data_IF_671801825334
#
_entry.id   IF_671801825334
#
_cell.length_a   1.000
_cell.length_b   1.000
_cell.length_c   1.000
_cell.angle_alpha   90.00
_cell.angle_beta   90.00
_cell.angle_gamma   90.00
#
_symmetry.space_group_name_H-M   'P 1'
#
loop_
_entity.id
_entity.type
_entity.pdbx_description
1 polymer ?
#
# COMPACT_ATOMS: atom_id res chain seq x y z
N UNK A 1 -3.66 -7.33 1.12
CA UNK A 1 -2.73 -7.79 1.60
C UNK A 1 -2.25 -9.39 1.04
N UNK A 2 -0.91 -9.53 0.74
CA UNK A 2 -0.34 -11.08 0.23
C UNK A 2 0.79 -10.71 1.13
N UNK A 3 0.40 -11.83 2.27
CA UNK A 3 1.67 -12.05 3.44
C UNK A 3 3.03 -12.98 2.88
N UNK A 4 2.77 -13.78 1.85
CA UNK A 4 4.14 -14.18 1.26
C UNK A 4 4.40 -14.07 -0.54
N UNK A 5 4.65 -12.88 -0.85
CA UNK A 5 4.74 -12.63 -2.09
C UNK A 5 5.31 -13.28 -3.47
N UNK A 6 6.68 -14.02 -2.85
CA UNK A 6 7.01 -15.29 -3.51
C UNK A 6 5.98 -16.43 -3.75
N UNK A 7 5.41 -17.15 -2.62
CA UNK A 7 4.66 -18.01 -2.85
C UNK A 7 3.33 -17.64 -3.83
N UNK A 8 3.09 -16.61 -3.30
CA UNK A 8 2.01 -15.78 -4.48
C UNK A 8 2.32 -16.00 -6.16
N UNK A 9 3.10 -15.44 -6.49
CA UNK A 9 3.86 -15.03 -7.60
C UNK A 9 4.07 -17.10 -8.04
N UNK A 10 4.68 -17.96 -7.63
CA UNK A 10 5.25 -18.75 -7.69
C UNK A 10 3.83 -19.80 -8.38
N UNK A 11 2.14 -19.76 -7.19
CA UNK A 11 1.26 -20.18 -7.87
C UNK A 11 0.11 -19.69 -8.89
N UNK A 12 0.92 -18.43 -9.24
CA UNK A 12 -0.36 -17.51 -10.39
C UNK A 12 0.67 -18.15 -11.73
N UNK A 13 1.88 -18.63 -11.72
CA UNK A 13 2.61 -19.16 -12.75
C UNK A 13 2.15 -20.32 -13.28
N UNK A 14 2.07 -21.52 -12.00
CA UNK A 14 1.30 -22.39 -12.22
C UNK A 14 0.20 -22.72 -13.12
N UNK A 15 -1.18 -21.96 -12.34
CA UNK A 15 -2.17 -21.30 -13.14
C UNK A 15 -2.45 -21.02 -14.40
N UNK A 16 -1.75 -20.47 -14.72
CA UNK A 16 -1.23 -19.56 -16.07
C UNK A 16 -1.50 -20.78 -16.95
N UNK A 17 -2.10 -20.80 -18.40
CA UNK A 17 -1.83 -21.41 -19.18
C UNK A 17 -0.76 -21.43 -20.11
N UNK A 18 0.39 -22.61 -21.09
CA UNK A 18 1.52 -22.17 -21.24
C UNK A 18 1.66 -21.34 -21.88
N UNK A 19 2.18 -19.64 -21.82
CA UNK A 19 2.39 -18.42 -22.67
C UNK A 19 1.71 -17.40 -21.99
N UNK A 20 0.80 -18.10 -20.97
CA UNK A 20 0.00 -17.03 -20.50
C UNK A 20 0.97 -15.39 -19.81
N UNK A 21 0.11 -14.13 -19.97
CA UNK A 21 0.88 -13.37 -19.82
C UNK A 21 0.49 -12.78 -18.16
N UNK A 22 1.45 -12.03 -17.12
CA UNK A 22 1.17 -11.58 -15.80
C UNK A 22 1.19 -10.01 -15.83
N UNK A 23 0.36 -9.38 -15.48
CA UNK A 23 0.11 -7.91 -14.67
C UNK A 23 0.13 -7.69 -13.91
N UNK A 24 1.09 -7.41 -12.83
CA UNK A 24 0.93 -6.51 -11.53
C UNK A 24 1.09 -5.43 -11.40
N UNK A 25 0.55 -5.24 -10.47
CA UNK A 25 0.69 -3.58 -9.51
C UNK A 25 0.91 -3.61 -8.10
N UNK A 26 2.09 -2.89 -7.46
CA UNK A 26 1.94 -3.14 -6.30
C UNK A 26 2.50 -1.60 -5.49
N UNK A 27 2.07 -1.38 -4.43
CA UNK A 27 2.41 0.17 -4.18
C UNK A 27 3.95 -0.43 -3.21
N UNK A 28 5.04 0.25 -3.42
CA UNK A 28 6.31 0.23 -3.22
C UNK A 28 6.83 0.56 -1.79
N UNK A 29 5.64 2.14 -1.96
CA UNK A 29 5.70 2.77 -0.54
C UNK A 29 4.29 3.57 -0.83
N UNK A 30 3.78 3.80 0.17
CA UNK A 30 2.55 4.58 0.22
C UNK A 30 2.67 5.65 1.30
N UNK A 31 2.27 6.83 0.68
CA UNK A 31 2.20 7.78 1.36
C UNK A 31 1.52 8.38 2.05
N UNK A 32 -0.24 7.50 2.51
CA UNK A 32 -1.04 7.24 3.79
C UNK A 32 -0.39 6.80 5.28
N UNK A 33 1.09 6.34 5.27
CA UNK A 33 1.65 5.96 6.39
C UNK A 33 2.35 7.17 6.58
N UNK A 34 3.16 8.03 6.15
CA UNK A 34 3.65 9.32 6.56
C UNK A 34 2.53 10.33 7.27
N UNK A 35 1.29 9.96 6.83
CA UNK A 35 -0.08 11.05 7.23
C UNK A 35 -0.25 10.64 8.28
N UNK A 36 -0.02 9.03 8.76
CA UNK A 36 -0.45 8.30 10.14
C UNK A 36 0.76 9.01 10.93
N UNK A 37 1.95 8.43 10.57
CA UNK A 37 3.26 9.25 11.13
C UNK A 37 2.87 10.49 11.90
N UNK A 38 2.63 11.39 11.29
CA UNK A 38 2.33 12.75 11.59
C UNK A 38 0.80 13.04 12.48
N UNK A 39 0.05 12.22 12.20
CA UNK A 39 -0.83 12.10 12.96
C UNK A 39 -0.35 11.38 14.31
N UNK A 40 0.23 10.32 14.08
CA UNK A 40 0.90 10.08 15.66
C UNK A 40 1.49 10.85 16.69
N UNK A 41 1.88 12.34 16.17
CA UNK A 41 2.17 13.25 17.00
C UNK A 41 1.37 14.38 17.68
N UNK A 42 0.11 14.26 17.48
CA UNK A 42 -1.43 15.02 17.23
C UNK A 42 -1.91 13.67 19.00
N UNK A 43 -1.86 15.02 19.71
CA UNK A 43 -2.15 14.34 21.02
C UNK A 43 -3.44 13.09 20.72
N UNK A 44 -4.50 14.20 19.93
CA UNK A 44 -5.86 13.86 20.01
C UNK A 44 -5.95 12.23 19.30
N UNK A 45 -5.13 12.07 18.36
CA UNK A 45 -5.39 10.83 17.37
C UNK A 45 -3.63 9.96 17.89
N UNK A 46 -2.85 10.14 18.73
CA UNK A 46 -1.61 9.16 18.78
C UNK A 46 -2.61 7.73 19.47
N UNK A 47 -3.97 7.86 20.46
CA UNK A 47 -4.67 7.11 20.90
C UNK A 47 -4.96 5.57 19.79
N UNK A 48 -4.96 6.10 18.42
CA UNK A 48 -5.90 5.81 17.21
C UNK A 48 -5.00 5.20 16.25
N UNK A 49 -3.35 5.74 16.22
CA UNK A 49 -2.63 5.46 14.80
C UNK A 49 -1.39 4.67 15.48
N UNK A 50 -1.62 4.43 17.12
CA UNK A 50 -0.45 4.10 17.87
C UNK A 50 0.48 3.42 17.16
N UNK A 51 -0.13 2.21 16.22
CA UNK A 51 -0.16 0.86 16.02
C UNK A 51 0.50 1.03 14.31
N UNK A 52 -0.07 2.14 13.86
CA UNK A 52 -0.07 2.15 12.14
C UNK A 52 1.35 1.32 11.73
N UNK A 53 2.56 1.42 12.30
CA UNK A 53 3.78 0.65 11.77
C UNK A 53 3.45 -0.95 11.53
N UNK A 54 2.27 -1.63 12.39
CA UNK A 54 1.93 -2.48 11.89
C UNK A 54 0.87 -3.03 10.54
N UNK A 55 0.37 -1.82 10.54
CA UNK A 55 -0.01 -2.02 9.54
C UNK A 55 0.69 -1.51 7.95
N UNK A 56 1.82 -1.00 7.95
CA UNK A 56 2.39 -0.35 7.17
C UNK A 56 2.55 -2.00 6.38
N UNK A 57 2.94 -1.41 4.89
CA UNK A 57 3.16 -2.39 3.85
C UNK A 57 4.40 -2.64 4.16
N UNK A 58 4.67 -4.22 3.76
CA UNK A 58 5.99 -4.66 3.91
C UNK A 58 7.58 -3.77 3.50
N UNK A 59 6.79 -2.91 1.82
CA UNK A 59 7.74 -2.29 1.11
C UNK A 59 8.11 -0.75 1.48
N UNK A 60 7.56 -0.78 2.38
CA UNK A 60 7.34 1.56 2.94
C UNK A 60 8.82 1.22 2.81
N UNK A 61 9.53 0.70 3.13
CA UNK A 61 11.17 1.20 3.31
C UNK A 61 12.11 0.12 2.69
N UNK A 62 11.46 -0.19 1.82
CA UNK A 62 12.62 -1.38 0.90
C UNK A 62 13.56 -0.35 0.26
N UNK A 63 14.84 -0.60 -0.10
CA UNK A 63 15.68 -0.13 -0.72
C UNK A 63 15.02 -0.70 -2.33
N UNK A 64 16.05 -0.46 -3.49
CA UNK A 64 15.51 -0.78 -4.94
C UNK A 64 14.41 -1.99 -4.71
N UNK A 65 13.39 -1.33 -4.42
CA UNK A 65 11.75 -2.41 -4.15
C UNK A 65 11.95 -2.92 -5.96
N UNK A 66 12.19 -1.96 -6.83
CA UNK A 66 12.19 -2.79 -8.55
C UNK A 66 12.65 -3.99 -8.53
N UNK A 67 14.33 -3.79 -8.48
CA UNK A 67 15.28 -4.77 -8.19
C UNK A 67 14.26 -6.19 -7.60
N UNK A 68 14.13 -6.01 -6.71
CA UNK A 68 13.11 -6.78 -5.21
C UNK A 68 12.17 -7.53 -6.23
N UNK A 69 11.47 -6.94 -6.84
CA UNK A 69 9.89 -7.06 -7.55
C UNK A 69 10.29 -8.06 -8.71
N UNK A 70 11.47 -7.40 -9.69
CA UNK A 70 11.99 -8.15 -10.61
C UNK A 70 12.55 -9.35 -10.53
N UNK A 71 13.65 -9.96 -9.58
CA UNK A 71 13.84 -10.77 -8.86
C UNK A 71 12.81 -12.11 -8.40
N UNK A 72 11.78 -11.44 -7.86
CA UNK A 72 10.13 -11.75 -7.22
C UNK A 72 9.86 -12.71 -8.38
N UNK A 73 10.01 -12.03 -9.83
CA UNK A 73 8.79 -12.49 -10.67
C UNK A 73 9.83 -13.53 -11.16
N UNK A 74 10.96 -13.31 -11.45
CA UNK A 74 11.92 -14.08 -12.26
C UNK A 74 12.30 -15.50 -11.49
N UNK A 75 12.60 -15.27 -10.42
CA UNK A 75 12.22 -16.74 -9.23
C UNK A 75 10.90 -17.31 -9.47
N UNK A 76 9.88 -16.86 -9.71
CA UNK A 76 8.80 -17.58 -9.88
C UNK A 76 7.99 -18.13 -10.90
N UNK A 77 9.26 -17.81 -12.11
CA UNK A 77 8.96 -18.55 -13.54
C UNK A 77 8.91 -17.67 -14.44
N UNK A 78 8.32 -16.73 -14.19
CA UNK A 78 7.95 -15.49 -14.89
C UNK A 78 9.62 -14.64 -16.16
N UNK A 79 9.25 -14.98 -17.24
CA UNK A 79 10.17 -14.15 -18.13
C UNK A 79 9.69 -12.15 -18.06
N UNK A 80 10.26 -11.81 -17.15
CA UNK A 80 10.02 -10.56 -16.93
C UNK A 80 10.43 -9.47 -17.98
N UNK A 81 9.23 -9.27 -19.31
CA UNK A 81 9.84 -8.02 -20.16
C UNK A 81 9.75 -6.78 -19.96
N UNK A 82 8.75 -6.13 -18.67
CA UNK A 82 8.91 -4.67 -18.02
C UNK A 82 8.74 -4.44 -16.80
N UNK A 83 9.19 -3.64 -16.30
CA UNK A 83 9.25 -3.45 -14.76
C UNK A 83 9.44 -2.17 -14.54
N UNK A 84 8.68 -1.15 -14.18
CA UNK A 84 8.94 0.55 -13.63
C UNK A 84 8.66 0.46 -12.41
N UNK A 85 8.59 1.29 -11.72
CA UNK A 85 9.25 2.03 -10.34
C UNK A 85 8.88 3.43 -10.33
N UNK A 86 7.12 3.75 -10.16
CA UNK A 86 7.11 5.01 -10.81
C UNK A 86 5.95 5.83 -9.82
N UNK A 87 6.67 7.08 -9.36
CA UNK A 87 6.26 8.11 -8.07
C UNK A 87 4.49 8.28 -9.13
N UNK A 88 3.49 7.66 -8.58
CA UNK A 88 2.39 8.22 -8.72
C UNK A 88 1.97 9.14 -8.00
N UNK A 89 1.85 10.25 -8.37
CA UNK A 89 0.69 11.68 -7.81
C UNK A 89 -0.77 11.72 -8.76
N UNK A 90 -1.49 11.33 -7.52
CA UNK A 90 -2.81 11.52 -7.55
C UNK A 90 -3.47 12.33 -6.99
N UNK A 91 -4.35 13.38 -8.13
CA UNK A 91 -5.09 14.67 -7.67
C UNK A 91 -6.34 14.16 -7.35
N UNK A 92 -7.01 14.37 -6.14
CA UNK A 92 -8.15 14.35 -5.73
C UNK A 92 -8.61 15.53 -4.87
N UNK A 93 -10.08 15.46 -5.61
CA UNK A 93 -10.99 16.18 -4.83
C UNK A 93 -11.10 16.11 -3.16
N UNK A 94 -11.63 17.25 -2.59
CA UNK A 94 -11.88 16.89 -0.78
C UNK A 94 -12.82 15.19 -1.17
N UNK A 95 -14.04 15.49 -1.66
CA UNK A 95 -14.97 14.58 -1.38
C UNK A 95 -14.56 12.83 -1.70
N UNK A 96 -13.79 13.21 -2.65
CA UNK A 96 -12.89 11.83 -3.24
C UNK A 96 -12.02 11.42 -2.33
N UNK A 97 -11.16 11.76 -2.16
CA UNK A 97 -10.20 11.67 -0.68
C UNK A 97 -10.60 11.03 0.71
N UNK A 98 -11.58 11.75 0.71
CA UNK A 98 -12.52 11.63 2.00
C UNK A 98 -13.20 10.63 2.26
N UNK A 99 -13.84 9.78 0.88
CA UNK A 99 -14.46 8.44 0.10
C UNK A 99 -13.27 7.21 0.31
N UNK A 100 -12.12 7.73 0.05
CA UNK A 100 -10.94 6.84 -0.09
C UNK A 100 -10.97 6.57 1.12
N UNK A 101 -10.26 7.56 1.87
CA UNK A 101 -9.61 7.22 3.12
C UNK A 101 -10.65 6.05 4.31
N UNK A 102 -12.13 7.05 4.41
CA UNK A 102 -13.14 5.98 4.78
C UNK A 102 -13.37 4.70 4.35
N UNK A 103 -12.84 4.57 3.08
CA UNK A 103 -13.29 3.07 2.65
C UNK A 103 -11.96 2.08 3.24
N UNK A 104 -10.19 2.67 2.90
CA UNK A 104 -9.11 2.40 3.04
C UNK A 104 -8.49 1.95 4.65
N UNK A 105 -9.05 3.18 5.69
CA UNK A 105 -8.09 3.46 6.72
C UNK A 105 -8.12 1.97 7.22
N UNK A 106 -6.94 1.69 7.56
CA UNK A 106 -6.12 0.73 8.24
C UNK A 106 -6.12 0.24 10.19
N UNK A 107 -6.99 1.99 10.44
CA UNK A 107 -6.37 2.08 12.20
C UNK A 107 -8.39 1.78 12.40
N UNK A 108 -8.43 1.03 13.33
CA UNK A 108 -9.67 1.48 14.52
C UNK A 108 -9.93 2.66 14.85
N UNK A 109 -10.39 3.36 14.40
CA UNK A 109 -11.12 4.75 14.86
C UNK A 109 -12.63 4.65 14.79
N UNK A 110 -13.24 5.04 15.94
CA UNK A 110 -14.45 5.69 16.32
C UNK A 110 -14.96 5.58 15.03
N UNK A 111 -16.30 5.08 15.14
CA UNK A 111 -17.36 5.77 13.70
C UNK A 111 -17.36 7.30 14.14
N UNK A 112 -17.64 7.63 15.06
CA UNK A 112 -18.11 9.14 15.37
C UNK A 112 -17.09 9.74 15.10
N UNK A 113 -15.70 9.32 15.48
CA UNK A 113 -14.56 10.42 14.97
C UNK A 113 -14.21 10.39 13.59
N UNK A 114 -14.86 8.96 12.48
CA UNK A 114 -14.54 9.19 11.51
C UNK A 114 -14.35 10.12 10.36
N UNK A 115 -15.26 11.06 10.75
CA UNK A 115 -15.82 12.38 9.58
C UNK A 115 -14.29 13.28 9.84
N UNK A 116 -13.86 13.76 10.94
CA UNK A 116 -13.21 14.52 11.60
C UNK A 116 -11.49 13.54 11.79
N UNK A 117 -11.68 12.79 11.42
CA UNK A 117 -10.29 11.74 11.23
C UNK A 117 -9.84 12.26 10.39
N UNK A 118 -10.68 12.20 9.12
CA UNK A 118 -10.55 12.18 7.68
C UNK A 118 -10.03 13.34 7.50
N UNK A 119 -10.93 14.11 7.64
CA UNK A 119 -10.51 15.72 7.45
C UNK A 119 -9.35 15.71 8.05
N UNK A 120 -8.71 15.66 9.10
CA UNK A 120 -7.38 15.91 9.51
C UNK A 120 -6.28 14.97 8.60
N UNK A 121 -6.78 14.23 8.12
CA UNK A 121 -5.94 13.58 7.29
C UNK A 121 -5.56 13.94 5.82
N UNK A 122 -6.51 15.13 5.49
CA UNK A 122 -6.10 15.84 4.53
C UNK A 122 -5.70 17.13 4.27
N UNK A 123 -5.71 17.14 5.95
CA UNK A 123 -5.09 18.58 5.90
C UNK A 123 -3.58 18.47 6.27
N UNK A 124 -2.80 17.60 6.72
CA UNK A 124 -1.49 16.86 6.87
C UNK A 124 -0.60 16.41 5.64
#
# INVERSE_FOLDING_TARGET
YVPDLRKAVANIHRMLKPKGDFFANLFSYNYLFDIYEQLSTVEKWKPYVHDYKRKMNQFQNTVNFKEYFQNTLSNGGFNVRYCTEERKVMVYSRDHFEGIMKAVNYLNVPKYLEDEFVYDQYNH
#
